data_IF_712541262927
#
_entry.id   IF_712541262927
#
_cell.length_a   1.000
_cell.length_b   1.000
_cell.length_c   1.000
_cell.angle_alpha   90.00
_cell.angle_beta   90.00
_cell.angle_gamma   90.00
#
_symmetry.space_group_name_H-M   'P 1'
#
loop_
_entity.id
_entity.type
_entity.pdbx_description
1 polymer ?
#
# COMPACT_ATOMS: atom_id res chain seq x y z
N UNK A 1 7.99 12.43 -22.12
CA UNK A 1 6.45 12.03 -21.46
C UNK A 1 6.44 10.61 -21.61
N UNK A 2 6.24 9.90 -21.04
CA UNK A 2 5.91 8.34 -20.59
C UNK A 2 4.54 7.71 -21.38
N UNK A 3 4.60 6.91 -21.99
CA UNK A 3 3.16 6.16 -22.43
C UNK A 3 3.16 4.79 -21.60
N UNK A 4 2.36 5.22 -20.71
CA UNK A 4 1.68 3.72 -19.96
C UNK A 4 0.68 2.81 -21.10
N UNK A 5 0.54 1.99 -21.35
CA UNK A 5 -0.45 1.28 -22.04
C UNK A 5 -0.75 0.54 -21.21
N UNK A 6 -2.47 0.34 -21.56
CA UNK A 6 -3.22 -0.90 -20.39
C UNK A 6 -3.41 -2.13 -21.61
N UNK A 7 -2.57 -3.15 -21.20
CA UNK A 7 -3.08 -4.21 -22.40
C UNK A 7 -4.30 -5.06 -22.07
N UNK A 8 -5.45 -5.05 -20.69
CA UNK A 8 -6.43 -5.56 -20.31
C UNK A 8 -7.14 -5.74 -21.43
N UNK A 9 -7.88 -5.09 -22.02
CA UNK A 9 -8.49 -5.26 -23.27
C UNK A 9 -7.97 -5.21 -24.44
N UNK A 10 -8.02 -6.66 -24.85
CA UNK A 10 -7.73 -6.35 -26.58
C UNK A 10 -7.95 -5.96 -27.71
N UNK A 11 -8.29 -4.17 -26.97
CA UNK A 11 -9.19 -3.27 -28.37
C UNK A 11 -8.20 -2.40 -28.55
N UNK A 12 -8.11 -1.79 -29.34
CA UNK A 12 -6.94 -0.87 -30.06
C UNK A 12 -6.94 0.65 -29.59
N UNK A 13 -7.65 0.45 -28.17
CA UNK A 13 -7.74 2.12 -27.64
C UNK A 13 -7.60 2.08 -26.02
N UNK A 14 -6.00 1.45 -25.62
CA UNK A 14 -5.76 1.41 -24.42
C UNK A 14 -5.59 3.37 -24.42
N UNK A 15 -6.18 4.43 -23.12
CA UNK A 15 -5.82 5.43 -22.94
C UNK A 15 -5.04 5.49 -22.66
N UNK A 16 -4.15 6.56 -23.87
CA UNK A 16 -3.00 6.84 -23.02
C UNK A 16 -2.58 7.91 -22.22
N UNK A 17 -1.60 7.63 -20.88
CA UNK A 17 -1.64 8.01 -20.17
C UNK A 17 -0.35 9.14 -20.07
N UNK A 18 -0.86 10.71 -20.32
CA UNK A 18 0.06 11.33 -20.60
C UNK A 18 1.35 12.47 -19.36
N UNK A 19 2.04 11.78 -18.83
CA UNK A 19 2.63 12.01 -17.33
C UNK A 19 4.05 12.50 -17.65
N UNK A 20 4.58 13.94 -16.83
CA UNK A 20 5.84 14.68 -17.31
C UNK A 20 6.69 13.74 -16.29
N UNK A 21 7.42 13.05 -17.37
CA UNK A 21 8.43 12.62 -16.77
C UNK A 21 9.38 12.74 -15.61
N UNK A 22 9.84 14.06 -15.93
CA UNK A 22 10.82 14.63 -14.42
C UNK A 22 9.69 14.50 -12.68
N UNK A 23 8.27 14.11 -13.07
CA UNK A 23 7.48 14.64 -12.11
C UNK A 23 7.66 13.02 -11.66
N UNK A 24 7.50 12.30 -12.17
CA UNK A 24 7.97 10.40 -11.95
C UNK A 24 8.66 9.96 -11.35
N UNK A 25 9.83 10.39 -11.83
CA UNK A 25 11.23 10.64 -11.14
C UNK A 25 11.80 11.37 -9.97
N UNK A 26 11.26 12.08 -9.69
CA UNK A 26 11.10 12.80 -8.44
C UNK A 26 10.30 11.91 -7.41
N UNK A 27 9.03 11.63 -7.93
CA UNK A 27 8.48 10.30 -6.94
C UNK A 27 8.94 9.07 -6.79
N UNK A 28 9.38 8.56 -7.78
CA UNK A 28 10.21 7.01 -7.93
C UNK A 28 11.47 6.99 -8.50
N UNK A 29 12.35 6.24 -7.64
CA UNK A 29 13.69 5.86 -8.08
C UNK A 29 13.62 5.02 -9.01
N UNK A 30 12.59 4.00 -9.23
CA UNK A 30 12.22 2.89 -10.26
C UNK A 30 12.11 3.55 -11.27
N UNK A 31 11.42 4.68 -11.53
CA UNK A 31 11.28 5.43 -13.37
C UNK A 31 12.62 6.23 -13.48
N UNK A 32 13.48 5.82 -12.72
CA UNK A 32 14.67 7.12 -12.88
C UNK A 32 15.49 5.92 -13.94
N UNK A 33 15.76 4.39 -13.28
CA UNK A 33 16.91 3.72 -13.28
C UNK A 33 16.15 3.07 -14.76
N UNK A 34 15.24 2.71 -15.49
CA UNK A 34 14.47 2.08 -16.06
C UNK A 34 14.44 2.99 -17.86
N UNK A 35 15.37 3.84 -18.28
CA UNK A 35 15.43 4.65 -19.10
C UNK A 35 15.09 3.98 -20.45
N UNK A 36 14.81 2.55 -21.26
CA UNK A 36 14.53 2.04 -22.49
C UNK A 36 13.64 0.60 -21.96
N UNK A 37 12.54 0.78 -22.18
CA UNK A 37 11.67 0.08 -23.10
C UNK A 37 9.93 0.33 -22.47
N UNK A 38 8.77 0.49 -23.08
CA UNK A 38 7.80 0.59 -22.13
C UNK A 38 7.50 -0.48 -21.67
N UNK A 39 7.09 -0.27 -20.65
CA UNK A 39 7.12 -1.04 -19.33
C UNK A 39 5.36 -1.48 -19.32
N UNK A 40 5.49 -2.91 -19.95
CA UNK A 40 4.74 -3.66 -19.39
C UNK A 40 4.40 -3.79 -17.77
N UNK A 41 3.44 -3.00 -17.13
CA UNK A 41 3.00 -3.72 -15.70
C UNK A 41 2.13 -4.62 -16.08
N UNK A 42 2.21 -5.68 -15.93
CA UNK A 42 1.29 -6.50 -16.26
C UNK A 42 0.87 -6.91 -14.22
N UNK A 43 0.77 -5.71 -13.80
CA UNK A 43 0.49 -5.84 -12.11
C UNK A 43 -0.64 -4.79 -11.93
N UNK A 44 -0.71 -3.83 -12.34
CA UNK A 44 -1.95 -3.18 -13.05
C UNK A 44 -2.92 -3.15 -13.40
N UNK A 45 -3.57 -4.58 -13.12
CA UNK A 45 -4.93 -5.19 -13.39
C UNK A 45 -6.19 -4.40 -13.61
N UNK A 46 -5.90 -3.06 -12.98
CA UNK A 46 -7.62 -2.14 -12.99
C UNK A 46 -6.53 -0.88 -14.13
N UNK A 47 -6.82 -0.29 -14.51
CA UNK A 47 -6.50 0.85 -15.31
C UNK A 47 -7.41 2.11 -14.31
N UNK A 48 -8.51 1.74 -13.40
CA UNK A 48 -8.74 3.07 -12.43
C UNK A 48 -7.42 2.69 -11.20
N UNK A 49 -7.00 1.67 -11.10
CA UNK A 49 -6.19 2.14 -9.56
C UNK A 49 -4.63 2.46 -10.25
N UNK A 50 -4.31 2.01 -11.50
CA UNK A 50 -3.20 2.94 -11.99
C UNK A 50 -3.58 4.72 -12.08
N UNK A 51 -4.65 5.16 -12.52
CA UNK A 51 -5.16 6.56 -12.09
C UNK A 51 -5.02 7.09 -11.08
N UNK A 52 -5.74 5.86 -10.51
CA UNK A 52 -5.54 7.10 -8.35
C UNK A 52 -4.25 7.25 -8.12
N UNK A 53 -3.30 5.89 -8.58
CA UNK A 53 -1.85 5.82 -8.32
C UNK A 53 -1.16 7.56 -8.61
N UNK A 54 -1.31 7.14 -9.80
CA UNK A 54 -0.49 8.72 -10.75
C UNK A 54 -0.81 9.62 -10.15
N UNK A 55 -2.75 10.28 -9.98
CA UNK A 55 -2.92 11.51 -9.35
C UNK A 55 -2.64 11.58 -7.74
N UNK A 56 -2.56 10.26 -7.22
CA UNK A 56 -1.66 10.57 -5.84
C UNK A 56 0.14 11.11 -5.80
N UNK A 57 0.21 10.48 -7.10
CA UNK A 57 2.05 10.67 -7.42
C UNK A 57 2.03 11.72 -7.37
N UNK A 58 1.29 12.43 -8.65
CA UNK A 58 1.67 13.94 -8.44
C UNK A 58 0.81 14.86 -7.33
N UNK A 59 0.21 13.94 -6.45
CA UNK A 59 0.47 15.15 -5.12
C UNK A 59 -1.49 15.64 -4.83
N UNK A 60 -2.01 15.08 -6.15
CA UNK A 60 -3.63 15.09 -6.24
C UNK A 60 -4.35 13.96 -4.81
N UNK A 61 -5.36 15.23 -4.11
CA UNK A 61 -5.94 14.41 -2.93
C UNK A 61 -7.13 13.61 -2.99
N UNK A 62 -7.35 12.64 -3.75
CA UNK A 62 -8.15 11.46 -4.32
C UNK A 62 -8.60 11.18 -3.12
N UNK A 63 -10.20 10.31 -3.10
CA UNK A 63 -10.58 9.29 -2.24
C UNK A 63 -10.82 8.14 -3.36
N UNK A 64 -9.72 7.06 -2.64
CA UNK A 64 -9.62 6.33 -3.76
C UNK A 64 -10.30 4.87 -3.35
N UNK A 65 -10.76 3.71 -4.01
CA UNK A 65 -11.95 3.53 -3.97
C UNK A 65 -11.27 2.29 -3.30
N UNK A 66 -10.14 1.75 -3.29
CA UNK A 66 -9.76 0.89 -2.95
C UNK A 66 -8.14 0.88 -2.44
N UNK A 67 -7.74 1.45 -1.18
CA UNK A 67 -6.37 1.84 -0.80
C UNK A 67 -5.49 0.69 -0.76
N UNK A 68 -6.34 -0.71 -0.39
CA UNK A 68 -5.05 -1.71 -0.57
C UNK A 68 -4.42 -1.92 -1.72
N UNK A 69 -5.45 -2.41 -2.99
CA UNK A 69 -4.91 -2.64 -4.28
C UNK A 69 -3.93 -1.86 -4.34
N UNK A 70 -3.75 -0.40 -4.47
CA UNK A 70 -3.09 0.74 -4.59
C UNK A 70 -1.28 0.22 -4.29
N UNK A 71 -1.58 0.11 -2.63
CA UNK A 71 -0.77 0.01 -2.00
C UNK A 71 0.32 -1.37 -2.48
N UNK A 72 -0.35 -2.74 -3.43
CA UNK A 72 0.42 -3.36 -4.16
C UNK A 72 1.23 -2.90 -4.79
N UNK A 73 0.53 -2.26 -5.64
CA UNK A 73 1.68 -1.10 -6.31
C UNK A 73 2.48 -0.49 -5.97
N UNK A 74 2.26 0.36 -4.75
CA UNK A 74 3.07 1.07 -4.69
C UNK A 74 4.66 0.11 -4.00
N UNK A 75 4.69 -0.99 -3.91
CA UNK A 75 6.11 -1.78 -3.78
C UNK A 75 6.98 -1.56 -5.43
N UNK A 76 6.26 -1.51 -6.34
CA UNK A 76 6.80 -0.92 -7.37
C UNK A 76 7.57 -0.02 -7.60
N UNK A 77 6.57 1.24 -7.23
CA UNK A 77 7.19 2.30 -7.58
C UNK A 77 7.94 3.17 -6.61
N UNK A 78 8.06 2.64 -5.20
CA UNK A 78 8.75 3.05 -3.99
C UNK A 78 7.96 4.81 -3.76
N UNK A 79 7.18 4.80 -3.94
CA UNK A 79 6.43 5.82 -3.81
C UNK A 79 5.92 6.22 -1.95
N UNK A 80 6.69 6.99 -1.42
CA UNK A 80 6.36 7.12 -0.01
C UNK A 80 5.17 8.01 -0.14
N UNK A 81 4.57 9.02 -0.91
CA UNK A 81 3.70 9.62 -0.80
C UNK A 81 2.48 9.36 -1.12
N UNK A 82 2.55 7.97 -1.83
CA UNK A 82 0.99 7.26 -1.95
C UNK A 82 1.05 6.17 -0.62
N UNK A 83 2.11 5.50 -0.18
CA UNK A 83 2.24 5.09 0.97
C UNK A 83 1.67 5.80 2.34
N UNK A 84 1.67 6.94 2.35
CA UNK A 84 1.20 7.80 3.67
C UNK A 84 -0.38 7.94 3.19
N UNK A 85 -0.57 8.08 2.14
CA UNK A 85 -2.14 8.59 1.49
C UNK A 85 -2.95 7.16 2.07
N UNK A 86 -2.51 6.56 1.22
CA UNK A 86 -3.14 5.14 1.38
C UNK A 86 -3.74 4.81 2.50
N UNK A 87 -2.21 5.07 3.42
CA UNK A 87 -2.47 4.67 5.34
C UNK A 87 -3.51 5.63 6.23
N UNK A 88 -3.09 6.97 5.34
CA UNK A 88 -4.29 8.07 5.97
C UNK A 88 -5.95 7.44 5.94
N UNK A 89 -6.03 7.26 4.46
CA UNK A 89 -7.36 6.66 4.16
C UNK A 89 -7.93 5.54 4.95
N UNK A 90 -6.58 4.21 4.90
CA UNK A 90 -7.45 3.33 5.66
C UNK A 90 -7.62 3.67 7.13
N UNK A 91 -7.04 4.22 7.87
CA UNK A 91 -7.43 5.06 9.19
C UNK A 91 -8.72 5.51 9.00
N UNK A 92 -9.06 6.22 8.71
CA UNK A 92 -10.23 7.83 8.75
C UNK A 92 -11.80 6.47 7.66
N UNK A 93 -11.07 5.86 6.48
CA UNK A 93 -12.53 4.82 6.66
C UNK A 93 -12.90 4.06 7.65
N UNK A 94 -12.20 3.80 8.93
CA UNK A 94 -12.33 2.57 9.75
C UNK A 94 -12.54 1.33 8.80
N UNK A 95 -12.00 1.02 8.10
CA UNK A 95 -12.52 -0.16 7.30
C UNK A 95 -12.03 -1.77 8.18
N UNK A 96 -12.53 -1.54 9.72
CA UNK A 96 -12.35 -2.98 10.50
C UNK A 96 -13.37 -3.90 10.11
N UNK A 97 -14.02 -3.92 9.31
CA UNK A 97 -15.11 -4.34 9.00
C UNK A 97 -14.90 -5.78 8.41
N UNK A 98 -13.44 -5.87 7.59
CA UNK A 98 -12.78 -6.96 7.21
C UNK A 98 -11.97 -7.68 8.35
N UNK A 99 -11.96 -9.06 7.77
CA UNK A 99 -10.68 -9.69 8.66
C UNK A 99 -9.80 -9.05 8.67
N UNK A 100 -9.30 -8.75 10.41
CA UNK A 100 -8.49 -7.86 11.19
C UNK A 100 -7.11 -8.38 11.01
N UNK A 101 -6.78 -9.50 10.48
CA UNK A 101 -6.05 -10.30 10.19
C UNK A 101 -5.25 -9.98 8.60
N UNK A 102 -6.54 -9.66 7.38
CA UNK A 102 -6.24 -9.26 6.13
C UNK A 102 -5.14 -7.61 6.49
N UNK A 103 -5.91 -6.88 7.16
CA UNK A 103 -4.88 -5.64 7.43
C UNK A 103 -4.01 -5.51 8.21
N UNK A 104 -3.58 -6.18 9.47
CA UNK A 104 -2.14 -6.59 9.60
C UNK A 104 -1.61 -7.00 8.60
N UNK A 105 -1.54 -8.24 7.76
CA UNK A 105 -0.78 -8.38 6.78
C UNK A 105 -0.52 -7.13 6.03
N UNK A 106 -1.36 -6.65 5.13
CA UNK A 106 -1.18 -5.66 4.66
C UNK A 106 -0.54 -4.76 5.26
N UNK A 107 -0.39 -4.07 6.86
CA UNK A 107 0.30 -3.43 7.42
C UNK A 107 2.15 -3.12 7.50
N UNK A 108 1.78 -5.09 7.76
CA UNK A 108 3.18 -5.43 7.77
C UNK A 108 4.45 -5.44 6.80
N UNK A 109 3.53 -6.41 5.24
CA UNK A 109 4.11 -6.01 4.00
C UNK A 109 4.69 -4.99 3.80
N UNK A 110 3.56 -3.66 3.78
CA UNK A 110 3.92 -2.49 3.54
C UNK A 110 4.75 -1.23 5.20
N UNK A 111 4.51 -1.78 6.00
CA UNK A 111 5.69 -1.22 6.71
C UNK A 111 4.72 0.10 7.20
N UNK A 112 3.32 -0.01 7.25
CA UNK A 112 2.05 1.01 7.45
C UNK A 112 2.25 1.39 9.16
N UNK A 113 2.98 1.67 9.21
CA UNK A 113 3.73 1.62 11.29
C UNK A 113 2.67 2.67 11.75
N UNK A 114 2.22 3.95 10.99
CA UNK A 114 0.55 4.34 11.65
C UNK A 114 -0.53 3.58 11.32
N UNK A 115 -0.77 2.80 10.74
CA UNK A 115 -2.12 2.15 10.81
C UNK A 115 -2.14 0.87 11.71
N UNK A 116 -0.75 0.23 12.30
CA UNK A 116 -0.72 -0.61 13.02
C UNK A 116 -1.37 -0.49 14.73
N UNK A 117 -0.90 0.67 15.58
CA UNK A 117 -2.04 1.43 16.72
C UNK A 117 -3.28 1.36 16.43
N UNK A 118 -3.52 1.52 15.01
CA UNK A 118 -5.38 1.69 15.02
C UNK A 118 -5.85 -0.28 15.11
N UNK A 119 -4.84 -0.64 14.30
CA UNK A 119 -5.52 -2.38 14.64
C UNK A 119 -5.20 -2.66 15.75
N UNK A 120 -4.15 -2.38 16.38
CA UNK A 120 -4.01 -3.23 17.76
C UNK A 120 -5.67 -3.01 18.99
N UNK A 121 -5.81 -1.27 19.06
CA UNK A 121 -7.55 -1.03 19.29
C UNK A 121 -8.13 -1.78 19.34
N UNK A 122 -8.74 -2.95 18.08
CA UNK A 122 -9.40 -3.62 17.63
C UNK A 122 -9.15 -4.90 18.53
N UNK A 123 -7.76 -5.36 18.65
CA UNK A 123 -7.07 -6.92 18.56
C UNK A 123 -7.95 -7.63 20.42
N UNK A 124 -7.98 -6.48 20.97
CA UNK A 124 -8.37 -6.44 22.65
C UNK A 124 -8.21 -8.01 23.18
N UNK A 125 -6.99 -8.77 23.26
CA UNK A 125 -6.10 -9.45 23.90
C UNK A 125 -5.06 -10.06 23.34
N UNK A 126 -3.92 -10.71 24.06
CA UNK A 126 -3.09 -11.02 23.76
C UNK A 126 -3.20 -12.15 23.06
N UNK A 127 -4.15 -13.09 23.23
CA UNK A 127 -4.55 -14.61 22.53
C UNK A 127 -4.84 -13.74 21.47
N UNK A 128 -5.34 -13.12 21.12
CA UNK A 128 -6.26 -12.57 19.50
C UNK A 128 -4.78 -12.43 18.73
N UNK A 129 -3.95 -11.47 19.50
CA UNK A 129 -2.44 -10.52 18.41
C UNK A 129 -1.92 -11.84 18.35
N UNK A 130 -1.78 -13.36 19.16
CA UNK A 130 -0.66 -13.95 18.99
C UNK A 130 -1.68 -15.13 17.47
N UNK A 131 -2.89 -15.29 17.69
CA UNK A 131 -3.62 -15.96 16.50
C UNK A 131 -3.45 -15.43 15.14
N UNK A 132 -3.26 -14.19 14.96
CA UNK A 132 -3.06 -13.14 14.12
C UNK A 132 -1.67 -13.41 13.28
N UNK A 133 -1.00 -13.06 14.54
CA UNK A 133 0.92 -12.71 13.99
C UNK A 133 1.37 -14.77 13.62
N UNK A 134 0.63 -15.72 14.35
CA UNK A 134 0.66 -16.77 13.67
C UNK A 134 0.84 -17.09 12.12
N UNK A 135 -0.31 -16.54 11.47
CA UNK A 135 -0.48 -16.74 10.13
C UNK A 135 0.73 -15.97 9.22
N UNK A 136 1.42 -14.89 9.96
CA UNK A 136 2.51 -13.37 9.46
C UNK A 136 4.06 -14.34 9.21
N UNK A 137 4.22 -13.99 8.74
CA UNK A 137 5.64 -13.96 8.47
C UNK A 137 6.61 -12.63 9.00
N UNK A 138 6.77 -13.60 10.37
CA UNK A 138 7.18 -12.63 11.41
C UNK A 138 8.53 -11.79 10.93
N UNK A 139 9.14 -13.03 10.42
CA UNK A 139 11.12 -12.88 10.12
C UNK A 139 10.95 -11.77 9.30
N UNK A 140 10.33 -11.15 8.45
CA UNK A 140 10.12 -10.42 7.44
C UNK A 140 9.44 -9.07 7.87
N UNK A 141 9.19 -9.36 8.61
CA UNK A 141 8.46 -7.93 9.34
C UNK A 141 9.33 -6.48 9.94
N UNK A 142 9.32 -5.54 9.73
CA UNK A 142 10.15 -4.24 10.27
C UNK A 142 10.17 -4.42 11.56
N UNK A 143 11.41 -3.98 12.25
CA UNK A 143 11.60 -3.88 13.63
C UNK A 143 10.83 -2.87 14.35
N UNK A 144 10.09 -1.71 13.77
CA UNK A 144 9.55 -1.05 14.57
C UNK A 144 7.77 -1.78 14.46
N UNK A 145 7.38 -2.42 13.27
CA UNK A 145 6.40 -3.22 13.38
C UNK A 145 6.30 -3.82 14.80
N UNK A 146 7.27 -4.75 15.04
CA UNK A 146 7.27 -6.04 15.72
C UNK A 146 7.47 -5.27 17.48
N UNK A 147 8.34 -4.30 17.23
CA UNK A 147 8.53 -3.06 18.76
C UNK A 147 7.02 -2.63 18.86
N UNK A 148 6.40 -2.18 18.18
CA UNK A 148 4.91 -1.84 18.50
C UNK A 148 3.59 -3.01 19.28
N UNK A 149 3.75 -4.52 18.00
CA UNK A 149 2.78 -5.39 18.35
C UNK A 149 3.34 -6.13 19.86
N UNK A 150 4.70 -6.25 20.29
CA UNK A 150 5.70 -6.95 21.81
C UNK A 150 4.95 -5.50 22.61
N UNK A 151 5.41 -4.01 22.37
CA UNK A 151 4.84 -3.51 23.45
C UNK A 151 3.09 -3.46 23.94
N UNK A 152 2.14 -3.84 22.93
CA UNK A 152 1.10 -3.87 22.73
C UNK A 152 0.66 -5.44 23.53
N UNK A 153 1.32 -6.27 23.55
CA UNK A 153 1.58 -7.68 24.25
C UNK A 153 1.03 -7.75 25.97
N UNK A 154 2.35 -6.95 25.85
CA UNK A 154 3.13 -6.86 27.05
C UNK A 154 2.08 -5.89 27.69
N UNK A 155 1.72 -4.75 27.42
CA UNK A 155 0.54 -3.95 28.01
C UNK A 155 -0.82 -4.42 28.01
N UNK A 156 -1.02 -5.40 27.42
CA UNK A 156 -2.79 -6.40 27.75
C UNK A 156 -2.60 -7.31 28.93
N UNK A 157 -0.97 -8.13 28.98
CA UNK A 157 -0.69 -8.32 29.87
C UNK A 157 -0.39 -8.37 31.15
N UNK A 158 -0.51 -6.87 31.81
CA UNK A 158 -0.08 -6.55 33.08
C UNK A 158 -1.64 -5.88 33.45
N UNK A 159 -2.75 -5.87 32.51
CA UNK A 159 -3.58 -5.50 32.89
C UNK A 159 -5.04 -6.12 32.49
#
# INVERSE_FOLDING_TARGET
>A
MIILEDNSWGSERSPHLYIHKQLLEFHSSYIKEENQAAHHSSLLYHHEVLLELLQIMNGVNITVREPSYILISVCEFNTMNVKRHCERQLIERKIWLQPLGYYFDRASAHNLNHLLPHLLKYVKSGKRLAAILKYMDIEKMSTEFMKQCTRYFIDISNN
#
